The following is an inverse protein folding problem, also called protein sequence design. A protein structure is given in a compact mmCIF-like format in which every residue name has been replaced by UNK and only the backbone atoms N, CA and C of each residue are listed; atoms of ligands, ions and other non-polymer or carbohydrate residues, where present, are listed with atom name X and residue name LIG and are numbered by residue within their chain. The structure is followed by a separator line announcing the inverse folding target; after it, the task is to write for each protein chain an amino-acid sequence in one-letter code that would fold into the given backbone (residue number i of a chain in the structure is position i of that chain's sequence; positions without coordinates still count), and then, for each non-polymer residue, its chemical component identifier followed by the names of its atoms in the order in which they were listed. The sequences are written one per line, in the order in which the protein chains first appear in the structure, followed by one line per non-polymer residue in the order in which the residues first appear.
data_IF_461602330883
#
_entry.id   IF_461602330883
#
_cell.length_a   1.000
_cell.length_b   1.000
_cell.length_c   1.000
_cell.angle_alpha   90.00
_cell.angle_beta   90.00
_cell.angle_gamma   90.00
#
_symmetry.space_group_name_H-M   'P 1'
#
loop_
_entity.id
_entity.type
_entity.pdbx_description
1 polymer ?
#
# COMPACT_ATOMS: atom_id res chain seq x y z
N UNK A 1 -17.21 -4.36 -3.88
CA UNK A 1 -16.20 -4.03 -3.81
C UNK A 1 -15.52 -5.01 -3.76
N UNK A 2 -14.10 -5.00 -4.05
CA UNK A 2 -13.23 -6.21 -4.08
C UNK A 2 -12.17 -5.84 -3.07
N UNK A 3 -11.51 -6.52 -2.06
CA UNK A 3 -10.97 -6.20 -1.17
C UNK A 3 -9.71 -6.75 -1.90
N UNK A 4 -8.69 -6.10 -1.33
CA UNK A 4 -7.21 -6.57 -1.47
C UNK A 4 -6.20 -6.47 -0.04
N UNK A 5 -6.02 -7.60 -0.02
CA UNK A 5 -5.04 -7.76 1.19
C UNK A 5 -3.67 -7.66 1.19
N UNK A 6 -3.28 -6.92 1.90
CA UNK A 6 -1.43 -6.66 1.83
C UNK A 6 -0.94 -6.90 3.06
N UNK A 7 -0.51 -8.42 2.60
CA UNK A 7 0.60 -8.68 3.50
C UNK A 7 2.00 -8.17 3.69
N UNK A 8 2.38 -7.74 2.85
CA UNK A 8 3.66 -7.65 2.74
C UNK A 8 3.98 -6.15 1.91
N UNK A 9 4.72 -5.34 2.60
CA UNK A 9 5.41 -4.42 1.86
C UNK A 9 5.98 -4.07 0.06
N UNK A 10 6.63 -5.13 -0.33
CA UNK A 10 6.73 -5.81 -1.83
C UNK A 10 5.75 -5.96 -2.38
N UNK A 11 4.34 -6.07 -2.03
CA UNK A 11 3.20 -5.96 -3.05
C UNK A 11 2.71 -5.10 -3.62
N UNK A 12 3.05 -3.47 -2.33
CA UNK A 12 2.58 -2.20 -2.84
C UNK A 12 3.02 -1.29 -4.29
N UNK A 13 4.56 -1.88 -5.03
CA UNK A 13 4.94 -1.56 -6.28
C UNK A 13 3.61 -2.05 -7.38
N UNK A 14 3.11 -3.38 -6.94
CA UNK A 14 2.49 -3.96 -7.98
C UNK A 14 0.90 -3.58 -7.92
N UNK A 15 0.49 -3.22 -6.56
CA UNK A 15 -1.00 -2.98 -6.25
C UNK A 15 -1.23 -1.29 -6.90
N UNK A 16 -0.05 -0.67 -6.08
CA UNK A 16 -0.12 0.82 -6.55
C UNK A 16 -0.23 1.29 -8.70
N UNK A 17 0.32 0.05 -9.45
CA UNK A 17 0.57 1.01 -10.44
C UNK A 17 -0.58 -0.16 -11.20
N UNK A 18 -0.97 -0.99 -10.70
CA UNK A 18 -2.86 -1.38 -10.92
C UNK A 18 -3.63 -0.14 -11.18
N UNK A 19 -3.86 0.06 -9.38
CA UNK A 19 -4.85 0.88 -9.28
C UNK A 19 -4.78 2.39 -9.93
N UNK A 20 -3.59 3.14 -10.52
CA UNK A 20 -3.10 3.81 -11.17
C UNK A 20 -3.84 3.70 -12.82
N UNK A 21 -3.79 2.56 -12.86
CA UNK A 21 -4.06 1.50 -14.46
C UNK A 21 -5.58 2.02 -14.43
N UNK A 22 -6.07 1.26 -12.88
CA UNK A 22 -7.79 1.33 -12.90
C UNK A 22 -8.26 2.68 -13.40
N UNK A 23 -7.30 3.79 -12.64
CA UNK A 23 -8.07 5.24 -12.34
C UNK A 23 -7.91 5.95 -13.71
N UNK A 24 -7.50 5.48 -14.67
CA UNK A 24 -6.90 5.80 -16.24
C UNK A 24 -5.87 6.62 -16.28
N UNK A 25 -5.09 7.25 -15.08
CA UNK A 25 -4.13 7.80 -14.96
C UNK A 25 -2.72 7.59 -15.43
N UNK A 26 -2.19 8.39 -16.87
CA UNK A 26 -0.55 8.06 -16.48
C UNK A 26 0.13 8.19 -15.51
N UNK A 27 1.68 7.67 -15.18
CA UNK A 27 2.67 8.13 -14.50
C UNK A 27 2.59 9.91 -14.57
N UNK A 28 2.51 10.89 -15.82
CA UNK A 28 2.52 12.25 -15.63
C UNK A 28 1.46 12.92 -15.13
N UNK A 29 -0.12 12.27 -15.11
CA UNK A 29 -1.29 12.90 -15.11
C UNK A 29 -1.15 12.51 -13.34
N UNK A 30 -1.08 11.06 -12.36
CA UNK A 30 -1.07 11.66 -11.01
C UNK A 30 0.20 12.13 -10.39
N UNK A 31 0.99 12.15 -11.00
CA UNK A 31 2.48 13.12 -10.31
C UNK A 31 2.22 14.78 -10.34
N UNK A 32 1.92 14.89 -11.68
CA UNK A 32 0.97 16.60 -11.52
C UNK A 32 -0.27 16.47 -10.29
N UNK A 33 -1.09 15.66 -10.09
CA UNK A 33 -1.75 15.65 -8.71
C UNK A 33 -1.36 15.30 -7.21
N UNK A 34 0.12 14.96 -7.23
CA UNK A 34 0.73 14.95 -5.98
C UNK A 34 1.84 16.07 -6.12
N UNK A 35 2.08 16.67 -7.27
CA UNK A 35 3.03 17.57 -6.85
C UNK A 35 4.28 17.25 -7.29
N UNK A 36 4.61 16.62 -7.79
CA UNK A 36 5.91 15.77 -8.11
C UNK A 36 6.18 15.52 -10.00
N UNK A 37 7.46 15.25 -10.01
CA UNK A 37 7.66 15.09 -11.53
C UNK A 37 7.31 13.42 -11.97
N UNK A 38 7.34 13.32 -12.99
CA UNK A 38 6.64 11.72 -14.01
C UNK A 38 7.86 11.29 -13.11
N UNK A 39 9.45 11.32 -13.47
CA UNK A 39 10.09 10.16 -12.78
C UNK A 39 10.16 10.12 -11.28
N UNK A 40 10.14 10.96 -10.39
CA UNK A 40 9.38 10.77 -9.06
C UNK A 40 8.59 9.91 -8.83
N UNK A 41 7.39 10.22 -9.65
CA UNK A 41 6.38 8.95 -9.08
C UNK A 41 6.67 7.55 -10.35
N UNK A 42 7.80 7.39 -11.04
CA UNK A 42 8.08 6.24 -11.75
C UNK A 42 8.79 5.96 -10.39
N UNK A 43 9.82 6.25 -9.74
CA UNK A 43 10.70 5.96 -8.63
C UNK A 43 9.79 5.52 -7.48
N UNK A 44 8.85 5.99 -7.24
CA UNK A 44 7.65 5.80 -5.97
C UNK A 44 7.70 4.40 -6.67
N UNK A 45 6.39 4.41 -7.75
CA UNK A 45 6.19 3.07 -7.98
C UNK A 45 7.19 1.84 -8.20
N UNK A 46 8.21 1.78 -8.22
CA UNK A 46 9.17 0.77 -8.32
C UNK A 46 9.62 0.58 -7.13
N UNK A 47 9.61 1.68 -6.23
CA UNK A 47 10.24 1.60 -4.39
C UNK A 47 9.08 1.78 -3.31
N UNK A 48 7.76 1.15 -3.89
CA UNK A 48 6.58 1.37 -2.87
C UNK A 48 6.62 1.24 -1.54
N UNK A 49 7.74 0.05 -1.77
CA UNK A 49 8.29 -0.65 0.34
C UNK A 49 8.85 0.65 0.79
N UNK A 50 9.10 1.40 0.16
CA UNK A 50 10.18 2.64 1.09
C UNK A 50 9.10 3.71 1.38
N UNK A 51 8.48 3.59 0.63
CA UNK A 51 7.23 5.59 0.69
C UNK A 51 6.52 5.38 2.21
N UNK A 52 6.82 6.88 2.90
CA UNK A 52 6.97 6.82 3.69
C UNK A 52 4.80 7.03 3.88
N UNK A 53 4.02 6.61 5.13
CA UNK A 53 2.62 6.27 4.88
C UNK A 53 1.91 7.78 4.47
N UNK A 54 2.34 8.78 4.64
CA UNK A 54 1.69 9.91 4.70
C UNK A 54 1.68 10.41 2.79
N UNK A 55 2.97 9.68 2.76
CA UNK A 55 2.75 10.00 0.73
C UNK A 55 2.20 8.93 0.30
N UNK A 56 1.38 7.64 1.21
CA UNK A 56 1.11 6.27 0.40
C UNK A 56 -0.04 6.83 0.45
N UNK A 57 -0.33 7.54 1.86
CA UNK A 57 -2.14 7.86 1.40
C UNK A 57 -2.40 8.70 0.63
N UNK A 58 -1.89 9.98 0.74
CA UNK A 58 -1.73 10.87 -0.48
C UNK A 58 -2.43 10.06 -1.98
N UNK A 59 -1.23 9.26 -2.54
CA UNK A 59 -1.58 8.74 -3.96
C UNK A 59 -2.32 7.52 -3.89
N UNK A 60 -2.89 7.00 -2.58
CA UNK A 60 -4.09 6.15 -2.76
C UNK A 60 -5.03 7.02 -2.75
N UNK A 61 -5.53 8.39 -2.16
CA UNK A 61 -6.52 9.17 -2.25
C UNK A 61 -6.67 9.69 -3.71
N UNK A 62 -5.67 9.85 -4.28
CA UNK A 62 -5.56 10.37 -5.67
C UNK A 62 -5.90 8.88 -6.71
N UNK A 63 -5.92 8.02 -6.45
CA UNK A 63 -5.98 6.79 -6.85
C UNK A 63 -7.68 6.43 -6.73
N UNK A 64 -8.31 6.71 -5.98
CA UNK A 64 -9.62 6.02 -5.41
C UNK A 64 -9.94 5.20 -4.60
N UNK A 65 -8.51 4.95 -4.13
CA UNK A 65 -8.21 3.84 -3.05
C UNK A 65 -8.45 3.89 -1.55
N UNK A 66 -9.10 3.42 -0.82
CA UNK A 66 -9.22 3.44 1.10
C UNK A 66 -8.58 2.73 1.59
N UNK A 67 -7.49 3.08 2.32
CA UNK A 67 -6.70 1.84 3.30
C UNK A 67 -7.67 1.93 4.67
N UNK A 68 -7.97 0.70 4.80
CA UNK A 68 -8.67 -0.40 5.64
C UNK A 68 -7.71 -0.88 6.27
N UNK A 69 -7.73 -0.85 8.06
CA UNK A 69 -7.26 -1.46 8.68
C UNK A 69 -7.98 -2.36 9.76
N UNK A 70 -7.89 -3.88 9.71
CA UNK A 70 -8.40 -4.94 10.10
C UNK A 70 -7.98 -6.03 11.06
N UNK A 71 -8.30 -5.70 12.74
CA UNK A 71 -7.62 -7.01 13.29
C UNK A 71 -8.08 -8.15 12.67
N UNK A 72 -6.70 -9.36 12.46
CA UNK A 72 -7.08 -10.64 11.99
C UNK A 72 -8.15 -11.07 12.49
N UNK A 73 -8.96 -12.38 12.11
CA UNK A 73 -10.36 -12.81 12.62
C UNK A 73 -9.83 -13.90 13.57
N UNK A 74 -8.58 -14.38 13.38
CA UNK A 74 -7.78 -15.05 14.55
C UNK A 74 -6.39 -14.59 14.97
N UNK A 75 -6.65 -13.99 16.58
CA UNK A 75 -5.46 -13.56 17.01
C UNK A 75 -4.54 -14.38 16.50
N UNK A 76 -3.26 -13.97 16.52
CA UNK A 76 -1.65 -14.58 16.19
C UNK A 76 -1.55 -16.08 17.50
N UNK A 77 -1.72 -17.19 16.91
CA UNK A 77 -2.25 -18.00 18.00
C UNK A 77 -0.91 -17.59 19.30
N UNK A 78 -1.37 -17.43 20.21
CA UNK A 78 -0.73 -16.71 21.31
C UNK A 78 0.57 -17.94 21.77
N UNK A 79 1.44 -17.84 21.13
CA UNK A 79 2.35 -19.09 21.49
C UNK A 79 2.43 -19.20 22.77
N UNK A 80 1.82 -19.95 23.10
CA UNK A 80 1.71 -20.53 24.77
C UNK A 80 2.85 -20.76 25.21
N UNK A 81 3.55 -20.27 25.85
CA UNK A 81 4.93 -20.05 26.43
C UNK A 81 4.84 -21.18 27.37
N UNK A 82 4.49 -22.50 27.18
CA UNK A 82 4.33 -23.33 28.24
C UNK A 82 5.17 -22.82 29.38
N UNK A 83 5.06 -22.71 30.66
CA UNK A 83 5.48 -22.39 31.49
C UNK A 83 5.30 -23.86 32.29
N UNK A 84 5.52 -24.76 31.69
CA UNK A 84 6.15 -26.57 32.69
C UNK A 84 7.35 -26.29 32.40
N UNK A 85 8.28 -25.85 33.60
CA UNK A 85 9.36 -26.09 34.13
C UNK A 85 9.41 -25.51 35.25
N UNK A 86 8.55 -25.57 36.40
CA UNK A 86 8.62 -25.37 37.48
C UNK A 86 8.29 -26.54 38.59
#
# INVERSE_FOLDING_TARGET
MADYTVRTAEQLPALLQAFRKKAGLTQAAAALRLGITQQTLSALERNAEKVGADRLLQLLSILGVELVLREPDEPPASRQVSDQDW
#
